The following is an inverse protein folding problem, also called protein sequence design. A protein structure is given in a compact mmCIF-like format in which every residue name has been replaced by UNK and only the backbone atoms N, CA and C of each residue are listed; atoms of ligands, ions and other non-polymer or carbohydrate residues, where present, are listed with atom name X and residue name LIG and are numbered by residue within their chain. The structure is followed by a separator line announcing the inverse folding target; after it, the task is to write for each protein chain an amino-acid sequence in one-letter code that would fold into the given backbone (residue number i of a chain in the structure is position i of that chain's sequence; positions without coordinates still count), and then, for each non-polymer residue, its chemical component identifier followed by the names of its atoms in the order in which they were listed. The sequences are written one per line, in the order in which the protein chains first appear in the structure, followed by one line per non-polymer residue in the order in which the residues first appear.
data_IF_667474596897
#
_entry.id   IF_667474596897
#
_cell.length_a   1.000
_cell.length_b   1.000
_cell.length_c   1.000
_cell.angle_alpha   90.00
_cell.angle_beta   90.00
_cell.angle_gamma   90.00
#
_symmetry.space_group_name_H-M   'P 1'
#
loop_
_entity.id
_entity.type
_entity.pdbx_description
1 polymer ?
#
# COMPACT_ATOMS: atom_id res chain seq x y z
N UNK A 1 38.37 33.80 59.00
CA UNK A 1 37.55 34.15 58.59
C UNK A 1 37.01 33.41 56.99
N UNK A 2 36.24 32.93 57.00
CA UNK A 2 36.23 31.84 55.71
C UNK A 2 35.55 32.50 54.45
N UNK A 3 36.66 32.96 53.66
CA UNK A 3 35.67 33.76 52.33
C UNK A 3 35.12 32.84 52.16
N UNK A 4 33.72 32.68 51.93
CA UNK A 4 32.88 32.28 51.08
C UNK A 4 32.83 32.78 49.73
N UNK A 5 33.47 31.93 48.84
CA UNK A 5 33.38 32.51 47.75
C UNK A 5 31.78 32.54 46.93
N UNK A 6 31.17 32.98 46.38
CA UNK A 6 29.85 32.41 45.73
C UNK A 6 29.53 31.62 44.78
N UNK A 7 29.57 30.49 44.91
CA UNK A 7 29.17 29.10 44.05
C UNK A 7 28.30 30.14 42.65
N UNK A 8 29.32 29.83 41.88
CA UNK A 8 28.69 30.56 40.17
C UNK A 8 27.26 29.85 40.00
N UNK A 9 26.23 29.97 40.59
CA UNK A 9 24.70 29.42 39.90
C UNK A 9 24.65 30.15 38.48
N UNK A 10 25.57 29.04 37.90
CA UNK A 10 25.92 29.35 36.18
C UNK A 10 24.19 28.77 35.89
N UNK A 11 23.68 29.11 35.53
CA UNK A 11 22.36 28.49 34.54
C UNK A 11 22.73 28.45 33.74
N UNK A 12 22.96 27.22 33.34
CA UNK A 12 23.92 26.73 31.75
C UNK A 12 22.29 27.50 30.98
N UNK A 13 23.25 28.31 30.55
CA UNK A 13 22.92 28.87 28.83
C UNK A 13 21.92 27.59 28.32
N UNK A 14 21.01 27.73 28.87
CA UNK A 14 19.82 26.27 27.85
C UNK A 14 20.09 27.33 25.96
N UNK A 15 20.13 26.86 25.47
CA UNK A 15 20.53 27.76 24.09
C UNK A 15 19.20 28.14 23.74
N UNK A 16 18.95 29.38 23.61
CA UNK A 16 17.63 30.27 22.99
C UNK A 16 16.77 28.77 22.19
N UNK A 17 15.46 29.44 22.18
CA UNK A 17 14.58 28.66 20.66
C UNK A 17 15.37 28.66 19.30
N UNK A 18 16.42 29.58 18.86
CA UNK A 18 17.00 29.36 17.45
C UNK A 18 17.94 28.76 17.93
N UNK A 19 19.34 28.61 18.33
CA UNK A 19 20.12 27.65 19.07
C UNK A 19 19.40 25.89 18.80
N UNK A 20 17.89 25.65 19.40
CA UNK A 20 17.35 24.72 19.15
C UNK A 20 17.23 24.49 17.80
N UNK A 21 16.89 25.56 16.86
CA UNK A 21 16.43 25.21 15.64
C UNK A 21 17.70 25.13 15.28
N UNK A 22 18.70 25.81 15.13
CA UNK A 22 20.03 25.39 14.52
C UNK A 22 20.31 24.18 14.20
N UNK A 23 20.74 23.66 15.62
CA UNK A 23 20.72 22.16 15.75
C UNK A 23 19.55 21.65 15.06
N UNK A 24 18.23 20.96 15.02
CA UNK A 24 17.99 20.32 14.15
C UNK A 24 18.10 20.88 12.79
N UNK A 25 18.41 21.62 12.23
CA UNK A 25 18.53 22.27 10.84
C UNK A 25 19.86 21.34 10.27
N UNK A 26 20.87 21.67 11.30
CA UNK A 26 22.43 20.82 10.82
C UNK A 26 22.61 19.61 11.26
N UNK A 27 21.30 19.20 12.04
CA UNK A 27 21.59 17.46 12.32
C UNK A 27 21.45 16.74 10.75
N UNK A 28 22.35 16.25 9.98
CA UNK A 28 22.97 15.37 8.90
C UNK A 28 22.45 14.17 9.58
N UNK A 29 21.14 13.77 9.62
CA UNK A 29 20.35 12.46 9.65
C UNK A 29 20.99 11.55 8.80
N UNK A 30 21.91 10.41 9.34
CA UNK A 30 22.69 9.57 8.68
C UNK A 30 21.68 8.93 7.60
N UNK A 31 21.59 8.12 6.39
CA UNK A 31 20.97 7.65 5.66
C UNK A 31 20.30 5.91 6.27
N UNK A 32 19.04 6.25 6.98
CA UNK A 32 18.66 5.06 7.76
C UNK A 32 18.71 3.49 6.96
N UNK A 33 19.65 2.66 7.10
CA UNK A 33 20.27 1.84 6.63
C UNK A 33 18.47 0.60 6.39
N UNK A 34 19.02 -0.44 5.28
CA UNK A 34 17.22 -0.94 5.30
C UNK A 34 16.98 -1.66 6.67
N UNK A 35 15.98 -1.72 7.32
CA UNK A 35 15.82 -2.54 8.14
C UNK A 35 15.68 -4.25 7.35
N UNK A 36 16.57 -4.93 7.66
CA UNK A 36 16.77 -6.35 7.20
C UNK A 36 15.85 -7.60 7.77
N UNK A 37 14.59 -7.75 7.64
CA UNK A 37 13.57 -8.93 8.24
C UNK A 37 14.74 -10.17 8.54
N UNK A 38 14.46 -10.42 9.93
CA UNK A 38 15.37 -11.87 10.04
C UNK A 38 14.86 -12.73 10.76
N UNK A 39 13.97 -12.36 10.89
CA UNK A 39 12.49 -13.15 11.35
C UNK A 39 11.29 -13.65 9.91
N UNK A 40 11.48 -15.18 10.23
CA UNK A 40 10.65 -15.41 8.91
C UNK A 40 9.38 -15.09 8.62
N UNK A 41 8.89 -14.91 7.61
CA UNK A 41 7.25 -14.55 7.29
C UNK A 41 6.53 -15.42 7.80
N UNK A 42 5.67 -15.05 8.43
CA UNK A 42 4.17 -16.15 8.92
C UNK A 42 3.68 -16.25 7.84
N UNK A 43 3.78 -17.99 6.97
CA UNK A 43 3.26 -17.92 6.04
C UNK A 43 1.93 -18.93 6.40
N UNK A 44 0.61 -18.41 6.65
CA UNK A 44 -0.61 -19.39 7.22
C UNK A 44 -1.00 -20.10 5.72
N UNK A 45 -0.76 -19.92 4.50
CA UNK A 45 -1.31 -20.66 3.18
C UNK A 45 0.20 -21.43 2.78
N UNK A 46 0.15 -23.00 2.57
CA UNK A 46 0.53 -23.77 1.76
C UNK A 46 0.74 -22.94 0.13
N UNK A 47 1.85 -23.17 -0.48
CA UNK A 47 1.57 -22.98 -2.37
C UNK A 47 0.47 -23.64 -3.04
N UNK A 48 0.48 -24.89 -2.36
CA UNK A 48 -0.86 -25.86 -3.08
C UNK A 48 -2.26 -24.97 -2.69
N UNK A 49 -2.12 -24.16 -1.43
CA UNK A 49 -3.56 -23.82 -0.91
C UNK A 49 -4.07 -22.59 -1.85
N UNK A 50 -2.77 -22.01 -2.10
CA UNK A 50 -2.80 -20.27 -2.91
C UNK A 50 -3.15 -20.87 -4.42
N UNK A 51 -2.99 -22.05 -4.92
CA UNK A 51 -3.55 -22.39 -6.13
C UNK A 51 -4.59 -22.67 -5.85
N UNK A 52 -4.86 -23.25 -5.49
CA UNK A 52 -6.65 -23.53 -5.04
C UNK A 52 -7.59 -22.32 -5.21
N UNK A 53 -6.76 -20.91 -4.06
CA UNK A 53 -7.66 -19.74 -4.31
C UNK A 53 -7.24 -19.25 -5.31
N UNK A 54 -6.76 -19.28 -6.07
CA UNK A 54 -6.17 -18.60 -7.67
C UNK A 54 -7.23 -19.39 -8.54
N UNK A 55 -7.49 -20.50 -8.65
CA UNK A 55 -8.38 -21.19 -9.50
C UNK A 55 -9.89 -21.04 -8.45
N UNK A 56 -10.15 -20.90 -7.85
CA UNK A 56 -11.22 -20.53 -7.14
C UNK A 56 -11.85 -19.25 -7.83
N UNK A 57 -10.95 -17.98 -7.42
CA UNK A 57 -11.60 -17.01 -8.08
C UNK A 57 -11.51 -16.99 -9.59
N UNK A 58 -10.80 -17.31 -10.33
CA UNK A 58 -10.65 -17.39 -11.54
C UNK A 58 -11.92 -17.68 -11.91
N UNK A 59 -12.43 -18.94 -11.61
CA UNK A 59 -13.41 -19.62 -11.76
C UNK A 59 -14.61 -18.52 -11.70
N UNK A 60 -14.57 -17.66 -10.57
CA UNK A 60 -15.86 -17.01 -10.12
C UNK A 60 -15.97 -16.02 -11.19
N UNK A 61 -14.86 -15.45 -11.68
CA UNK A 61 -14.91 -14.42 -12.74
C UNK A 61 -14.79 -15.13 -14.03
N UNK A 62 -14.85 -16.15 -14.17
CA UNK A 62 -15.54 -16.95 -15.57
C UNK A 62 -16.92 -16.99 -15.59
N UNK A 63 -17.46 -17.85 -14.45
CA UNK A 63 -18.80 -17.80 -14.34
C UNK A 63 -19.87 -17.25 -13.87
N UNK A 64 -19.01 -16.55 -13.12
CA UNK A 64 -20.10 -15.04 -12.54
C UNK A 64 -19.84 -13.86 -13.45
N UNK A 65 -18.64 -13.26 -13.61
CA UNK A 65 -17.91 -11.89 -13.41
C UNK A 65 -18.21 -11.05 -12.89
N UNK A 66 -18.16 -9.73 -13.04
CA UNK A 66 -18.01 -8.52 -12.52
C UNK A 66 -18.99 -7.63 -13.09
N UNK A 67 -19.84 -6.81 -12.45
CA UNK A 67 -20.81 -5.84 -12.69
C UNK A 67 -20.31 -4.38 -12.73
N UNK A 68 -20.46 -3.72 -14.01
CA UNK A 68 -19.83 -2.48 -13.97
C UNK A 68 -21.06 -1.97 -14.38
N UNK A 69 -21.13 -0.53 -13.27
CA UNK A 69 -22.01 0.34 -14.07
C UNK A 69 -21.51 1.49 -14.38
N UNK A 70 -22.51 2.23 -15.23
CA UNK A 70 -22.16 3.54 -15.46
C UNK A 70 -20.72 3.96 -15.79
N UNK A 71 -19.67 3.03 -16.23
CA UNK A 71 -18.46 2.94 -16.66
C UNK A 71 -18.43 2.37 -18.43
N UNK A 72 -18.24 2.95 -19.21
CA UNK A 72 -17.93 2.65 -20.23
C UNK A 72 -16.83 2.46 -20.81
N UNK A 73 -15.88 2.80 -20.61
CA UNK A 73 -14.78 3.32 -20.59
C UNK A 73 -13.68 2.01 -20.27
N UNK A 74 -14.51 1.62 -19.01
CA UNK A 74 -13.30 0.52 -18.01
C UNK A 74 -14.09 -0.78 -19.38
N UNK A 75 -15.36 -1.26 -19.24
CA UNK A 75 -16.02 -2.18 -20.58
C UNK A 75 -14.91 -2.45 -21.62
N UNK A 76 -14.61 -1.15 -22.17
CA UNK A 76 -14.59 -0.70 -23.50
C UNK A 76 -12.61 -1.89 -23.19
N UNK A 77 -11.80 -1.12 -22.55
CA UNK A 77 -10.31 -1.58 -22.15
C UNK A 77 -10.74 -3.22 -21.89
N UNK A 78 -11.71 -3.62 -21.02
CA UNK A 78 -11.82 -4.95 -20.83
C UNK A 78 -12.25 -6.07 -21.81
N UNK A 79 -13.25 -5.44 -22.90
CA UNK A 79 -13.13 -6.32 -24.14
C UNK A 79 -12.11 -5.99 -25.01
N UNK A 80 -11.49 -5.29 -25.10
CA UNK A 80 -10.63 -5.06 -25.74
C UNK A 80 -9.09 -6.03 -25.43
N UNK A 81 -9.16 -6.49 -24.12
CA UNK A 81 -8.33 -7.31 -23.02
C UNK A 81 -8.36 -8.56 -23.56
N UNK A 82 -10.16 -8.64 -23.90
CA UNK A 82 -10.63 -10.15 -24.33
C UNK A 82 -11.56 -10.44 -23.53
N UNK A 83 -12.12 -10.03 -22.98
CA UNK A 83 -13.47 -10.39 -21.69
C UNK A 83 -14.03 -10.41 -22.82
N UNK A 84 -15.23 -11.20 -22.28
CA UNK A 84 -16.32 -11.24 -22.40
C UNK A 84 -17.42 -10.64 -21.80
N UNK A 85 -17.96 -9.24 -22.45
CA UNK A 85 -18.80 -8.41 -21.90
C UNK A 85 -20.61 -8.47 -22.59
N UNK A 86 -21.77 -8.87 -21.55
CA UNK A 86 -22.79 -8.57 -21.90
C UNK A 86 -23.28 -7.29 -20.90
N UNK A 87 -24.05 -6.75 -21.91
CA UNK A 87 -25.18 -5.49 -21.34
C UNK A 87 -26.60 -6.31 -21.27
N UNK A 88 -27.19 -5.61 -19.84
CA UNK A 88 -27.95 -5.70 -19.47
C UNK A 88 -28.99 -5.58 -19.76
N UNK A 89 -30.43 -5.96 -19.93
CA UNK A 89 -31.66 -5.78 -20.56
C UNK A 89 -32.24 -5.20 -20.29
N UNK A 90 -32.15 -4.94 -18.54
CA UNK A 90 -33.28 -4.59 -17.78
C UNK A 90 -32.23 -3.25 -17.63
N UNK A 91 -31.44 -3.02 -17.85
CA UNK A 91 -30.48 -1.63 -16.99
C UNK A 91 -29.33 -1.34 -18.16
N UNK A 92 -29.85 0.03 -18.40
CA UNK A 92 -28.60 0.48 -19.87
C UNK A 92 -27.59 0.35 -19.28
N UNK A 93 -27.26 0.97 -17.63
CA UNK A 93 -25.88 1.55 -17.56
C UNK A 93 -24.76 0.24 -17.01
N UNK A 94 -25.73 -1.08 -16.70
CA UNK A 94 -25.29 -2.03 -16.61
C UNK A 94 -24.24 -3.01 -17.39
N UNK A 95 -23.23 -3.43 -17.26
CA UNK A 95 -22.83 -4.08 -17.93
C UNK A 95 -21.91 -5.29 -17.23
N UNK A 96 -21.93 -6.79 -17.53
CA UNK A 96 -22.03 -7.97 -17.17
C UNK A 96 -20.21 -8.29 -17.78
N UNK A 97 -19.17 -7.93 -16.88
CA UNK A 97 -17.94 -8.73 -17.67
C UNK A 97 -17.56 -10.16 -17.13
N UNK A 98 -17.00 -10.90 -17.62
CA UNK A 98 -16.81 -12.48 -17.39
C UNK A 98 -14.89 -12.20 -17.77
N UNK A 99 -14.47 -13.10 -17.18
CA UNK A 99 -12.86 -12.97 -17.44
C UNK A 99 -12.46 -14.41 -17.83
N UNK A 100 -12.28 -14.71 -18.88
CA UNK A 100 -11.70 -16.33 -19.00
C UNK A 100 -11.03 -16.47 -18.18
N UNK A 101 -10.20 -17.78 -18.10
CA UNK A 101 -9.38 -18.37 -17.54
C UNK A 101 -7.82 -18.06 -17.43
N UNK A 102 -6.94 -17.45 -17.07
CA UNK A 102 -5.73 -16.89 -17.23
C UNK A 102 -5.91 -15.29 -17.55
N UNK A 103 -7.08 -15.02 -17.92
CA UNK A 103 -6.32 -13.07 -18.60
C UNK A 103 -6.41 -12.44 -17.78
N UNK A 104 -6.78 -12.52 -16.49
CA UNK A 104 -6.13 -11.63 -15.57
C UNK A 104 -4.75 -11.88 -15.36
N UNK A 105 -4.43 -13.01 -14.72
CA UNK A 105 -2.90 -13.41 -15.06
C UNK A 105 -1.93 -12.83 -16.28
N UNK A 106 -2.30 -12.89 -17.16
CA UNK A 106 -1.56 -12.48 -18.59
C UNK A 106 -1.67 -11.15 -18.87
N UNK A 107 -1.92 -10.30 -17.92
CA UNK A 107 -2.18 -8.75 -18.20
C UNK A 107 -1.01 -8.02 -16.81
#
# INVERSE_FOLDING_TARGET
MTDLQPVPTGRRARGGADARRAARTNQVTPPSGFIRRKIKTYEPFSDDQLELIEHNAETVLQETGIDFYDDEDAVQMWKQAGADVKHSVTDAKRFRVRFPMGLVRGL
#
